data_IF_667546271696
#
_entry.id   IF_667546271696
#
_cell.length_a   1.000
_cell.length_b   1.000
_cell.length_c   1.000
_cell.angle_alpha   90.00
_cell.angle_beta   90.00
_cell.angle_gamma   90.00
#
_symmetry.space_group_name_H-M   'P 1'
#
loop_
_entity.id
_entity.type
_entity.pdbx_description
1 polymer ?
#
# COMPACT_ATOMS: atom_id res chain seq x y z
N UNK A 1 20.31 -29.85 19.68
CA UNK A 1 19.56 -29.62 18.76
C UNK A 1 18.37 -28.67 19.52
N UNK A 2 18.46 -27.91 19.19
CA UNK A 2 17.21 -26.71 19.84
C UNK A 2 16.31 -25.64 18.50
N UNK A 3 15.76 -26.47 17.89
CA UNK A 3 14.71 -25.66 17.27
C UNK A 3 14.72 -23.81 17.12
N UNK A 4 15.33 -23.83 15.87
CA UNK A 4 15.63 -22.30 15.20
C UNK A 4 13.96 -22.61 14.46
N UNK A 5 12.99 -22.20 15.20
CA UNK A 5 11.45 -21.86 14.50
C UNK A 5 11.48 -20.45 14.77
N UNK A 6 12.27 -19.84 13.89
CA UNK A 6 12.15 -18.38 13.86
C UNK A 6 10.81 -18.02 12.90
N UNK A 7 10.12 -17.44 14.01
CA UNK A 7 8.40 -17.18 13.18
C UNK A 7 8.73 -16.17 12.21
N UNK A 8 8.44 -16.27 11.41
CA UNK A 8 8.05 -15.69 9.97
C UNK A 8 7.19 -13.86 10.20
N UNK A 9 8.02 -13.14 10.74
CA UNK A 9 7.31 -12.03 11.05
C UNK A 9 7.31 -11.19 10.19
N UNK A 10 6.29 -10.47 9.50
CA UNK A 10 5.87 -9.72 8.92
C UNK A 10 6.59 -8.33 8.70
N UNK A 11 7.10 -7.99 7.62
CA UNK A 11 7.86 -6.62 7.88
C UNK A 11 7.61 -6.07 6.51
N UNK A 12 6.98 -6.54 5.60
CA UNK A 12 7.02 -5.50 4.51
C UNK A 12 5.69 -5.73 3.83
N UNK A 13 4.26 -5.40 3.87
CA UNK A 13 3.09 -5.55 3.02
C UNK A 13 2.21 -4.64 2.11
N UNK A 14 3.13 -5.02 0.86
CA UNK A 14 2.06 -4.79 -0.27
C UNK A 14 0.69 -4.55 -0.69
N UNK A 15 0.15 -3.80 -0.78
CA UNK A 15 -1.43 -3.82 -0.64
C UNK A 15 -2.01 -2.86 -2.07
N UNK A 16 -2.40 -3.83 -3.55
CA UNK A 16 -2.89 -3.41 -4.27
C UNK A 16 -4.64 -2.70 -3.73
N UNK A 17 -4.84 -1.05 -4.32
CA UNK A 17 -6.06 -0.97 -3.35
C UNK A 17 -7.39 -0.71 -4.71
N UNK A 18 -8.40 -1.72 -4.96
CA UNK A 18 -9.59 -1.57 -4.97
C UNK A 18 -10.45 -0.55 -4.56
N UNK A 19 -11.70 -0.88 -5.14
CA UNK A 19 -13.66 0.16 -4.97
C UNK A 19 -13.49 -1.16 -3.59
N UNK A 20 -13.38 -2.21 -3.71
CA UNK A 20 -14.20 -3.37 -2.28
C UNK A 20 -13.06 -4.20 -2.27
N UNK A 21 -12.59 -4.80 -3.27
CA UNK A 21 -11.58 -5.88 -3.00
C UNK A 21 -9.63 -5.59 -3.42
N UNK A 22 -8.92 -5.75 -2.14
CA UNK A 22 -7.76 -5.72 -1.86
C UNK A 22 -7.00 -6.27 -2.28
N UNK A 23 -6.03 -6.53 -2.71
CA UNK A 23 -4.82 -7.95 -2.77
C UNK A 23 -3.53 -7.52 -1.71
N UNK A 24 -3.50 -8.03 -1.02
CA UNK A 24 -2.14 -8.32 -0.09
C UNK A 24 -1.10 -9.28 -0.18
N UNK A 25 0.40 -8.67 -0.20
CA UNK A 25 1.12 -9.66 -0.61
C UNK A 25 2.40 -9.28 1.05
N UNK A 26 2.56 -9.86 1.39
CA UNK A 26 3.39 -9.34 3.05
C UNK A 26 4.70 -10.58 2.86
N UNK A 27 5.81 -10.14 3.19
CA UNK A 27 7.30 -10.83 3.41
C UNK A 27 7.47 -10.63 4.52
N UNK A 28 8.52 -11.62 4.90
CA UNK A 28 9.45 -11.40 6.06
C UNK A 28 10.77 -10.69 5.74
N UNK A 29 11.40 -10.29 7.20
CA UNK A 29 12.73 -9.55 6.38
C UNK A 29 13.70 -10.30 5.50
N UNK A 30 13.51 -11.51 5.34
CA UNK A 30 14.38 -11.87 4.40
C UNK A 30 13.85 -11.69 2.92
N UNK A 31 12.72 -11.01 2.70
CA UNK A 31 12.09 -11.41 1.53
C UNK A 31 11.57 -12.59 0.98
N UNK A 32 10.98 -13.55 1.92
CA UNK A 32 10.29 -14.84 1.87
C UNK A 32 8.89 -14.39 1.91
N UNK A 33 8.04 -14.68 0.97
CA UNK A 33 6.35 -14.67 1.13
C UNK A 33 5.91 -15.49 2.26
N UNK A 34 4.74 -14.53 2.89
CA UNK A 34 3.83 -14.88 4.20
C UNK A 34 2.63 -14.60 3.91
N UNK A 35 2.59 -13.86 3.25
CA UNK A 35 1.04 -13.44 2.84
C UNK A 35 0.49 -13.07 1.38
N UNK A 36 0.05 -13.97 1.00
CA UNK A 36 -0.95 -13.84 -0.18
C UNK A 36 -2.37 -14.09 -0.04
N UNK A 37 -3.03 -12.81 -0.13
CA UNK A 37 -4.73 -12.87 -0.08
C UNK A 37 -5.44 -11.51 -0.50
N UNK A 38 -6.62 -12.09 -0.95
CA UNK A 38 -7.84 -11.15 -1.31
C UNK A 38 -8.47 -10.57 -0.21
N UNK A 39 -8.80 -9.71 0.31
CA UNK A 39 -9.61 -9.31 1.45
C UNK A 39 -10.73 -8.19 0.74
N UNK A 40 -11.97 -8.10 1.92
CA UNK A 40 -12.89 -7.02 1.08
C UNK A 40 -12.38 -5.74 2.07
N UNK A 41 -13.16 -4.33 1.26
CA UNK A 41 -13.30 -3.41 2.37
C UNK A 41 -13.05 -3.68 3.49
N UNK A 42 -14.49 -4.40 3.94
CA UNK A 42 -14.87 -4.37 5.26
C UNK A 42 -13.78 -5.32 6.41
N UNK A 43 -13.13 -6.65 5.98
CA UNK A 43 -12.69 -7.26 6.20
C UNK A 43 -10.92 -6.73 6.31
N UNK A 44 -10.33 -5.76 5.65
CA UNK A 44 -9.19 -5.17 5.25
C UNK A 44 -8.53 -4.31 6.73
N UNK A 45 -9.38 -3.61 7.87
CA UNK A 45 -9.37 -2.90 8.71
C UNK A 45 -8.92 -3.71 9.80
N UNK A 46 -10.06 -5.03 9.98
CA UNK A 46 -9.54 -5.98 11.14
C UNK A 46 -8.75 -6.29 11.14
N UNK A 47 -8.36 -7.07 9.55
CA UNK A 47 -6.94 -7.96 9.40
C UNK A 47 -5.64 -6.89 10.12
N UNK A 48 -5.79 -5.89 9.58
CA UNK A 48 -4.50 -4.73 9.33
C UNK A 48 -4.44 -4.52 11.55
N UNK A 49 -5.28 -4.29 11.50
CA UNK A 49 -5.41 -3.85 13.08
C UNK A 49 -4.74 -5.13 13.80
N UNK A 50 -4.64 -6.32 13.51
CA UNK A 50 -4.13 -7.60 13.88
C UNK A 50 -3.15 -8.11 13.71
N UNK A 51 -2.34 -7.24 12.97
CA UNK A 51 -0.73 -7.12 12.26
C UNK A 51 0.04 -6.98 13.06
N UNK A 52 1.14 -7.52 13.66
CA UNK A 52 2.48 -5.78 14.25
C UNK A 52 2.80 -5.15 13.10
N UNK A 53 2.93 -4.23 14.14
CA UNK A 53 3.58 -3.06 12.95
C UNK A 53 4.81 -3.15 11.83
N UNK A 54 4.31 -2.66 10.59
CA UNK A 54 5.23 -3.35 9.77
C UNK A 54 5.33 -2.17 8.51
N UNK A 55 6.13 -2.36 7.24
CA UNK A 55 5.80 -0.73 6.40
C UNK A 55 4.82 -1.87 5.49
N UNK A 56 3.85 -0.72 4.89
CA UNK A 56 2.98 -0.52 4.04
C UNK A 56 2.96 -0.36 3.02
N UNK A 57 3.24 -0.73 1.55
CA UNK A 57 3.33 -0.29 0.11
C UNK A 57 2.11 -0.18 -0.10
N UNK A 58 1.40 1.16 -0.82
CA UNK A 58 0.28 1.03 -1.77
C UNK A 58 0.75 1.72 -2.83
N UNK A 59 -0.15 1.90 -3.98
CA UNK A 59 0.04 3.00 -4.98
C UNK A 59 -1.24 3.94 -4.70
N UNK A 60 -0.79 5.29 -4.87
CA UNK A 60 -1.19 6.52 -4.96
C UNK A 60 -2.93 6.31 -6.23
N UNK A 61 -3.06 6.07 -5.77
CA UNK A 61 -4.39 6.03 -6.41
C UNK A 61 -5.80 7.17 -5.34
N UNK A 62 -7.12 7.23 -6.20
CA UNK A 62 -7.89 8.22 -5.47
C UNK A 62 -8.62 8.31 -3.76
N UNK A 63 -8.52 6.45 -3.37
CA UNK A 63 -8.14 6.18 -2.28
C UNK A 63 -7.14 6.26 -1.61
N UNK A 64 -6.15 6.60 -1.76
CA UNK A 64 -4.61 6.07 -0.93
C UNK A 64 -4.95 6.83 0.42
N UNK A 65 -4.74 8.49 -0.27
CA UNK A 65 -4.99 9.04 1.25
C UNK A 65 -5.50 8.73 2.47
N UNK A 66 -6.83 8.41 2.20
CA UNK A 66 -7.47 7.63 3.27
C UNK A 66 -6.91 6.47 3.65
N UNK A 67 -6.58 5.70 2.95
CA UNK A 67 -5.42 4.38 3.68
C UNK A 67 -4.82 4.91 4.13
N UNK A 68 -4.04 5.62 3.91
CA UNK A 68 -2.76 6.26 4.44
C UNK A 68 -3.16 6.27 6.25
N UNK A 69 -3.85 7.38 6.19
CA UNK A 69 -4.41 7.48 7.43
C UNK A 69 -5.25 6.22 8.69
N UNK A 70 -5.58 5.22 7.96
CA UNK A 70 -6.20 4.12 8.60
C UNK A 70 -4.96 3.64 8.67
N UNK A 71 -4.03 2.98 8.42
CA UNK A 71 -3.10 2.34 8.60
C UNK A 71 -2.07 2.70 9.67
N UNK A 72 -1.78 4.14 9.43
CA UNK A 72 -1.05 5.20 10.35
C UNK A 72 -1.74 4.79 11.55
N UNK A 73 -3.14 5.06 11.83
CA UNK A 73 -3.71 5.07 12.95
C UNK A 73 -3.59 3.85 13.80
N UNK A 74 -3.39 2.90 12.82
CA UNK A 74 -3.32 1.76 13.77
C UNK A 74 -1.77 0.54 13.65
N UNK A 75 -0.83 1.57 13.65
CA UNK A 75 0.14 2.08 13.67
C UNK A 75 1.76 1.20 12.74
N UNK A 76 1.02 1.41 11.85
CA UNK A 76 2.29 0.95 10.54
C UNK A 76 3.06 2.25 10.32
N UNK A 77 4.07 2.26 9.59
CA UNK A 77 4.73 2.52 8.28
C UNK A 77 4.04 2.75 7.11
N UNK A 78 3.26 3.45 6.63
CA UNK A 78 2.56 3.92 4.89
C UNK A 78 3.79 4.25 4.26
N UNK A 79 4.24 3.60 3.03
CA UNK A 79 4.53 4.83 2.29
C UNK A 79 4.35 4.63 0.26
N UNK A 80 3.02 5.65 0.43
CA UNK A 80 2.63 5.83 -1.23
C UNK A 80 3.85 6.13 -2.16
N UNK A 81 3.72 5.38 -3.28
CA UNK A 81 4.37 5.03 -4.59
C UNK A 81 3.63 5.64 -5.53
N UNK A 82 3.99 6.53 -6.40
CA UNK A 82 3.68 6.96 -7.91
C UNK A 82 3.20 4.92 -8.77
N UNK A 83 2.11 5.54 -9.33
CA UNK A 83 2.27 3.80 -10.39
C UNK A 83 2.77 3.94 -11.42
N UNK A 84 3.74 4.93 -11.78
CA UNK A 84 4.64 4.41 -12.32
C UNK A 84 6.20 3.94 -12.45
N UNK A 85 6.10 4.35 -11.17
CA UNK A 85 7.15 3.72 -10.03
C UNK A 85 7.04 1.90 -9.52
N UNK A 86 5.95 1.92 -9.19
CA UNK A 86 4.79 0.54 -9.44
C UNK A 86 5.49 -0.54 -10.34
N UNK A 87 5.36 0.15 -11.58
CA UNK A 87 4.95 -0.60 -13.11
C UNK A 87 6.01 -1.87 -13.65
N UNK A 88 7.36 -0.85 -13.23
CA UNK A 88 8.76 -1.97 -13.99
C UNK A 88 8.80 -3.06 -13.11
N UNK A 89 8.32 -3.21 -11.54
CA UNK A 89 7.84 -4.40 -10.69
C UNK A 89 7.02 -5.16 -10.94
N UNK A 90 6.05 -5.40 -12.03
CA UNK A 90 4.90 -6.22 -12.30
C UNK A 90 5.57 -7.07 -13.34
N UNK A 91 6.12 -8.59 -13.03
CA UNK A 91 7.23 -9.37 -13.78
C UNK A 91 6.10 -9.74 -14.60
N UNK A 92 4.83 -10.40 -14.75
CA UNK A 92 3.98 -10.98 -15.74
C UNK A 92 2.77 -10.11 -16.20
N UNK A 93 1.76 -10.95 -16.73
CA UNK A 93 0.63 -10.61 -16.81
C UNK A 93 -0.27 -9.58 -16.04
N UNK A 94 -0.58 -8.87 -16.35
CA UNK A 94 -1.25 -7.55 -14.99
C UNK A 94 -2.23 -8.30 -14.43
N UNK A 95 -2.41 -8.46 -13.17
CA UNK A 95 -3.43 -8.89 -12.13
C UNK A 95 -3.38 -8.27 -10.99
N UNK A 96 -4.33 -7.85 -10.20
CA UNK A 96 -3.73 -7.03 -8.72
C UNK A 96 -3.14 -8.05 -7.61
N UNK A 97 -2.78 -9.41 -7.84
CA UNK A 97 -2.26 -10.05 -6.99
C UNK A 97 -0.61 -9.84 -7.45
N UNK A 98 -0.21 -9.82 -8.72
CA UNK A 98 0.97 -9.41 -9.21
C UNK A 98 1.31 -7.69 -9.02
N UNK A 99 0.63 -6.91 -9.30
CA UNK A 99 0.65 -5.58 -8.71
C UNK A 99 0.53 -5.45 -7.00
N UNK A 100 0.01 -6.24 -6.15
CA UNK A 100 0.72 -6.13 -5.23
C UNK A 100 1.83 -7.02 -4.86
N UNK A 101 2.15 -7.46 -5.35
CA UNK A 101 3.72 -8.28 -5.23
C UNK A 101 4.52 -7.08 -5.80
N UNK A 102 4.49 -6.51 -6.13
CA UNK A 102 5.49 -5.49 -7.53
C UNK A 102 5.26 -4.32 -6.30
N UNK A 103 4.37 -3.99 -5.95
CA UNK A 103 4.08 -2.29 -4.55
C UNK A 103 4.74 -3.15 -3.19
N UNK A 104 4.97 -4.42 -3.10
CA UNK A 104 6.10 -4.85 -1.66
C UNK A 104 7.04 -4.83 -2.17
N UNK A 105 7.70 -5.55 -3.55
CA UNK A 105 8.98 -5.41 -3.74
C UNK A 105 9.87 -3.69 -3.87
N UNK A 106 8.50 -3.15 -4.76
CA UNK A 106 8.86 -1.51 -5.16
C UNK A 106 9.33 -0.65 -4.10
N UNK A 107 8.28 -1.08 -2.93
CA UNK A 107 8.81 -0.25 -1.60
C UNK A 107 10.11 -0.19 -0.80
N UNK A 108 10.30 -1.61 -0.96
CA UNK A 108 11.48 -1.70 -0.55
C UNK A 108 12.96 -1.70 -0.87
N UNK A 109 12.77 -0.86 -2.15
CA UNK A 109 14.17 -0.49 -3.10
C UNK A 109 14.53 0.99 -2.05
N UNK A 110 15.45 1.18 -1.57
CA UNK A 110 16.41 2.39 -1.13
C UNK A 110 16.43 3.51 -1.69
N UNK A 111 16.41 3.41 -2.92
CA UNK A 111 16.56 4.51 -3.99
C UNK A 111 15.04 5.26 -4.45
N UNK A 112 13.73 4.32 -3.66
CA UNK A 112 12.21 4.52 -4.24
C UNK A 112 12.00 6.40 -3.77
N UNK A 113 11.19 6.73 -4.58
CA UNK A 113 10.66 7.93 -4.41
C UNK A 113 8.87 7.51 -3.85
N UNK A 114 9.07 8.39 -2.59
CA UNK A 114 7.26 8.21 -2.51
C UNK A 114 6.23 9.70 -2.23
N UNK A 115 5.09 9.20 -2.99
CA UNK A 115 4.31 10.37 -2.49
C UNK A 115 4.23 10.91 -1.42
N UNK A 116 4.13 12.05 -0.76
CA UNK A 116 3.58 12.88 0.73
C UNK A 116 1.97 12.53 0.94
N UNK A 117 1.69 11.88 1.75
CA UNK A 117 0.20 11.72 1.91
C UNK A 117 -0.44 12.90 2.65
N UNK A 118 -1.42 13.42 2.00
CA UNK A 118 -2.12 14.58 2.45
C UNK A 118 -3.17 14.35 3.49
N UNK A 119 -2.97 15.52 4.53
CA UNK A 119 -4.19 15.88 5.55
C UNK A 119 -5.69 15.69 4.79
N UNK A 120 -7.05 15.88 5.62
CA UNK A 120 -8.12 15.86 5.04
C UNK A 120 -8.23 17.28 4.50
N UNK A 121 -7.51 18.47 5.32
CA UNK A 121 -7.99 19.43 4.59
C UNK A 121 -6.77 19.96 3.28
N UNK A 122 -5.83 19.29 3.07
CA UNK A 122 -4.48 19.26 2.26
C UNK A 122 -5.78 18.70 0.56
N UNK A 123 -6.50 17.77 1.26
CA UNK A 123 -7.19 17.07 0.15
C UNK A 123 -7.99 17.85 -0.81
N UNK A 124 -9.36 18.64 0.67
CA UNK A 124 -9.99 19.32 0.63
C UNK A 124 -9.84 20.32 -0.59
N UNK A 125 -8.65 21.23 -0.03
CA UNK A 125 -7.90 22.21 -1.03
C UNK A 125 -7.42 21.76 -1.95
N UNK A 126 -7.27 21.10 -2.47
CA UNK A 126 -6.68 20.48 -3.48
C UNK A 126 -8.25 19.77 -4.79
N UNK A 127 -8.91 19.60 -3.78
CA UNK A 127 -10.33 19.49 -4.65
C UNK A 127 -10.98 20.86 -4.91
N UNK A 128 -11.37 21.65 -4.04
CA UNK A 128 -11.45 22.68 -4.47
C UNK A 128 -10.53 23.20 -5.63
N UNK A 129 -9.32 23.50 -5.76
CA UNK A 129 -8.25 24.12 -6.62
C UNK A 129 -9.18 23.35 -8.18
N UNK A 130 -8.63 22.23 -8.15
CA UNK A 130 -9.36 21.01 -9.10
C UNK A 130 -10.55 21.75 -9.71
N UNK A 131 -11.63 21.30 -9.23
CA UNK A 131 -13.02 22.13 -9.62
C UNK A 131 -12.65 23.28 -10.09
N UNK A 132 -12.12 24.29 -9.22
CA UNK A 132 -11.81 26.00 -10.27
C UNK A 132 -11.11 25.67 -11.58
N UNK A 133 -10.10 25.16 -11.50
CA UNK A 133 -9.31 24.77 -12.64
C UNK A 133 -10.36 24.42 -14.01
N UNK A 134 -11.33 23.28 -13.50
CA UNK A 134 -11.87 22.44 -14.89
C UNK A 134 -13.58 23.43 -15.12
N UNK A 135 -13.32 24.59 -14.36
CA UNK A 135 -14.48 25.95 -14.43
C UNK A 135 -14.05 26.80 -15.37
N UNK A 136 -12.49 27.34 -14.85
CA UNK A 136 -12.17 28.02 -15.84
C UNK A 136 -11.49 28.07 -17.23
N UNK A 137 -11.37 26.88 -17.46
CA UNK A 137 -10.25 26.15 -18.24
C UNK A 137 -11.31 25.71 -19.57
N UNK A 138 -12.73 26.57 -20.08
CA UNK A 138 -13.32 26.23 -20.97
C UNK A 138 -13.21 26.97 -22.30
#
# INVERSE_FOLDING_TARGET
MNNHNVEKQLAVLGIDLAKQNFQLHGVDQNGSTIIKKTLSRKNLVQFIAQLPPCTIGIEACGGANHWVRVFEKLGHTVKMMAPQFVKPYVKSNKSDAADAEAICEAVQRPSMRFVPAKSIEQQDLQSVHRIRSQAVTR
#
